data_IF_032688503437
#
_entry.id   IF_032688503437
#
_cell.length_a   1.000
_cell.length_b   1.000
_cell.length_c   1.000
_cell.angle_alpha   90.00
_cell.angle_beta   90.00
_cell.angle_gamma   90.00
#
_symmetry.space_group_name_H-M   'P 1'
#
loop_
_entity.id
_entity.type
_entity.pdbx_description
1 polymer ?
#
# COMPACT_ATOMS: atom_id res chain seq x y z
N UNK A 1 -8.47 41.93 31.01
CA UNK A 1 -9.15 41.88 30.74
C UNK A 1 -10.02 40.67 30.87
N UNK A 2 -10.42 39.90 32.10
CA UNK A 2 -10.26 38.30 31.76
C UNK A 2 -12.50 38.01 31.74
N UNK A 3 -12.32 37.72 30.75
CA UNK A 3 -13.90 37.40 30.28
C UNK A 3 -13.90 36.24 31.07
N UNK A 4 -15.15 36.29 31.85
CA UNK A 4 -15.75 35.34 32.17
C UNK A 4 -16.27 34.35 31.57
N UNK A 5 -16.00 33.35 30.91
CA UNK A 5 -16.68 32.17 30.51
C UNK A 5 -17.84 31.55 31.90
N UNK A 6 -18.88 32.04 31.59
CA UNK A 6 -20.36 32.04 31.97
C UNK A 6 -20.87 30.31 32.02
N UNK A 7 -19.99 29.61 32.91
CA UNK A 7 -20.98 28.15 32.55
C UNK A 7 -22.05 28.09 33.06
N UNK A 8 -22.62 27.71 32.17
CA UNK A 8 -24.03 27.42 31.57
C UNK A 8 -24.63 25.83 32.28
N UNK A 9 -24.30 26.04 34.00
CA UNK A 9 -24.71 24.67 34.75
C UNK A 9 -26.13 24.64 34.41
N UNK A 10 -26.70 23.86 33.48
CA UNK A 10 -28.46 23.64 33.65
C UNK A 10 -28.52 22.45 35.05
N UNK A 11 -28.75 23.21 36.25
CA UNK A 11 -28.99 22.35 36.93
C UNK A 11 -30.58 21.99 37.00
N UNK A 12 -30.85 21.06 36.70
CA UNK A 12 -32.29 20.62 37.07
C UNK A 12 -32.36 20.61 38.23
N UNK A 13 -32.46 21.05 39.12
CA UNK A 13 -33.22 20.38 40.51
C UNK A 13 -34.48 20.56 40.75
N UNK A 14 -34.63 18.55 40.67
CA UNK A 14 -35.85 17.73 41.09
C UNK A 14 -36.22 18.82 42.35
N UNK A 15 -37.18 19.45 42.32
CA UNK A 15 -37.84 20.05 43.33
C UNK A 15 -39.57 19.92 42.98
N UNK A 16 -39.34 18.59 43.28
CA UNK A 16 -41.12 18.21 43.62
C UNK A 16 -41.94 19.04 43.99
N UNK A 17 -42.78 20.05 43.38
CA UNK A 17 -43.21 20.91 44.39
C UNK A 17 -44.49 20.20 44.03
N UNK A 18 -44.97 19.30 45.73
CA UNK A 18 -46.22 18.97 46.16
C UNK A 18 -47.03 20.22 46.44
N UNK A 19 -47.54 20.86 45.17
CA UNK A 19 -49.13 21.90 45.58
C UNK A 19 -49.93 20.44 46.79
N UNK A 20 -49.43 20.74 47.33
CA UNK A 20 -51.02 20.11 48.43
C UNK A 20 -51.87 21.30 48.14
N UNK A 21 -53.17 20.85 47.26
CA UNK A 21 -54.37 21.77 47.17
C UNK A 21 -55.14 22.18 48.48
N UNK A 22 -55.28 23.06 48.39
CA UNK A 22 -56.17 23.65 49.45
C UNK A 22 -57.68 23.76 48.59
N UNK A 23 -58.25 22.91 49.27
CA UNK A 23 -59.61 22.32 48.75
C UNK A 23 -60.99 23.64 49.09
N UNK A 24 -60.96 24.17 48.12
CA UNK A 24 -62.37 25.21 48.41
C UNK A 24 -61.58 26.52 46.85
N UNK A 25 -62.92 25.70 46.03
CA UNK A 25 -62.97 26.99 44.77
C UNK A 25 -63.18 25.85 43.10
N UNK A 26 -63.77 25.21 43.34
CA UNK A 26 -64.67 24.08 42.26
C UNK A 26 -64.76 24.59 40.59
N UNK A 27 -64.06 24.12 40.01
CA UNK A 27 -64.79 23.19 38.56
C UNK A 27 -64.14 24.27 38.06
N UNK A 28 -63.34 25.39 37.62
CA UNK A 28 -63.26 26.14 36.84
C UNK A 28 -61.52 26.18 36.64
N UNK A 29 -60.68 25.61 37.90
CA UNK A 29 -59.27 25.65 38.24
C UNK A 29 -58.77 24.20 37.24
N UNK A 30 -60.05 23.48 37.36
CA UNK A 30 -59.11 22.17 37.25
C UNK A 30 -59.27 21.88 35.68
N UNK A 31 -60.15 22.95 35.04
CA UNK A 31 -60.12 22.81 33.14
C UNK A 31 -59.04 23.39 32.51
N UNK A 32 -58.34 24.90 33.27
CA UNK A 32 -57.55 25.49 32.80
C UNK A 32 -55.79 24.52 33.25
N UNK A 33 -55.71 23.94 33.86
CA UNK A 33 -54.75 22.85 34.47
C UNK A 33 -53.95 21.95 33.13
N UNK A 34 -53.74 22.21 32.66
CA UNK A 34 -52.85 21.01 31.54
C UNK A 34 -51.72 20.57 31.93
N UNK A 35 -51.83 18.90 31.90
CA UNK A 35 -50.69 17.93 32.13
C UNK A 35 -50.03 18.18 30.67
N UNK A 36 -48.58 18.05 30.93
CA UNK A 36 -47.74 17.61 29.61
C UNK A 36 -46.34 17.65 29.97
N UNK A 37 -45.64 16.68 29.30
CA UNK A 37 -44.32 16.37 29.44
C UNK A 37 -43.17 16.68 28.74
N UNK A 38 -42.60 17.12 29.87
CA UNK A 38 -41.03 18.06 29.50
C UNK A 38 -40.44 17.17 29.17
N UNK A 39 -39.60 17.09 28.27
CA UNK A 39 -38.36 16.00 27.88
C UNK A 39 -37.44 17.11 27.57
N UNK A 40 -36.06 16.95 28.79
CA UNK A 40 -34.96 17.64 28.77
C UNK A 40 -33.75 16.52 28.45
N UNK A 41 -33.34 16.83 27.23
CA UNK A 41 -31.77 16.23 26.68
C UNK A 41 -32.23 14.40 26.92
N UNK A 42 -33.49 14.06 26.98
CA UNK A 42 -33.99 12.65 26.81
C UNK A 42 -34.23 12.16 28.46
N UNK A 43 -34.76 13.08 29.40
CA UNK A 43 -34.99 12.84 30.74
C UNK A 43 -36.68 13.64 30.54
N UNK A 44 -37.32 12.87 30.92
CA UNK A 44 -38.95 13.29 30.98
C UNK A 44 -39.47 13.44 32.36
N UNK A 45 -40.11 14.77 32.62
CA UNK A 45 -40.95 15.01 33.72
C UNK A 45 -42.17 15.29 33.28
N UNK A 46 -43.20 15.15 34.17
CA UNK A 46 -44.65 15.62 33.53
C UNK A 46 -44.83 16.60 34.83
N UNK A 47 -45.34 17.59 34.28
CA UNK A 47 -45.59 18.94 34.48
C UNK A 47 -46.58 19.49 34.00
N UNK A 48 -47.51 20.54 35.25
CA UNK A 48 -48.66 20.64 35.02
C UNK A 48 -48.68 22.65 34.90
N UNK A 49 -49.16 23.00 33.35
CA UNK A 49 -49.38 24.09 33.26
C UNK A 49 -50.84 24.64 32.89
N UNK A 50 -51.04 25.98 33.19
CA UNK A 50 -52.12 26.97 32.63
C UNK A 50 -52.36 27.06 31.38
N UNK A 51 -51.32 27.08 30.72
CA UNK A 51 -51.48 27.38 29.46
C UNK A 51 -50.53 28.35 28.92
N UNK A 52 -50.13 29.04 27.70
CA UNK A 52 -49.28 29.90 27.23
C UNK A 52 -48.59 29.35 26.33
N UNK A 53 -47.63 29.67 25.62
CA UNK A 53 -46.69 29.25 24.62
C UNK A 53 -45.37 27.78 25.31
N UNK A 54 -44.81 27.22 24.39
CA UNK A 54 -43.68 26.34 24.38
C UNK A 54 -42.73 27.12 25.36
N UNK A 55 -42.41 28.54 24.77
CA UNK A 55 -41.52 29.16 25.23
C UNK A 55 -41.97 29.84 26.56
N UNK A 56 -43.21 29.93 27.12
CA UNK A 56 -43.43 30.40 28.36
C UNK A 56 -43.50 29.49 29.38
N UNK A 57 -43.11 28.49 29.02
CA UNK A 57 -42.94 26.81 30.06
C UNK A 57 -41.96 26.64 30.20
N UNK A 58 -40.71 26.76 29.10
CA UNK A 58 -39.26 26.79 28.91
C UNK A 58 -39.11 27.68 30.17
N UNK A 59 -38.94 29.12 30.01
CA UNK A 59 -38.97 30.41 30.71
C UNK A 59 -39.47 30.18 32.22
N UNK A 60 -40.76 29.74 32.47
CA UNK A 60 -40.94 29.27 33.81
C UNK A 60 -40.48 28.65 34.70
N UNK A 61 -39.65 27.16 34.08
CA UNK A 61 -38.56 26.40 34.46
C UNK A 61 -37.27 26.69 34.33
N UNK A 62 -37.22 27.80 33.71
CA UNK A 62 -35.65 28.31 33.74
C UNK A 62 -34.25 27.17 32.72
N UNK A 63 -35.55 27.53 32.01
CA UNK A 63 -34.78 26.22 30.81
C UNK A 63 -34.56 27.04 29.80
N UNK A 64 -33.65 28.26 29.86
CA UNK A 64 -32.82 28.65 28.61
C UNK A 64 -31.78 27.82 27.03
N UNK A 65 -32.85 28.43 26.24
CA UNK A 65 -32.19 27.64 25.14
C UNK A 65 -32.00 28.75 23.97
N UNK A 66 -30.72 28.54 23.13
CA UNK A 66 -30.08 28.66 22.46
C UNK A 66 -30.38 28.49 20.84
N UNK A 67 -29.96 29.17 19.80
CA UNK A 67 -29.94 28.98 18.24
C UNK A 67 -29.28 28.03 17.90
N UNK A 68 -28.55 26.95 18.76
CA UNK A 68 -28.21 25.74 17.69
C UNK A 68 -29.26 24.53 18.67
N UNK A 69 -29.81 24.46 20.08
CA UNK A 69 -30.95 23.61 20.43
C UNK A 69 -32.20 23.76 19.82
N UNK A 70 -32.45 22.34 20.04
CA UNK A 70 -33.28 22.03 19.26
C UNK A 70 -34.57 21.89 19.93
N UNK A 71 -35.89 22.61 19.62
CA UNK A 71 -37.59 22.06 20.62
C UNK A 71 -37.96 21.91 19.56
N UNK A 72 -38.83 20.77 20.57
CA UNK A 72 -40.06 20.15 19.69
C UNK A 72 -40.95 20.17 20.24
N UNK A 73 -42.63 20.53 20.14
CA UNK A 73 -42.83 22.07 19.29
C UNK A 73 -42.01 22.84 19.60
N UNK A 74 -41.91 23.83 18.33
CA UNK A 74 -41.01 24.86 18.62
C UNK A 74 -41.74 26.16 19.52
N UNK A 75 -40.58 27.28 19.57
CA UNK A 75 -41.16 27.84 21.20
C UNK A 75 -42.54 28.59 21.31
N UNK A 76 -42.67 29.28 19.49
CA UNK A 76 -44.39 30.14 19.83
C UNK A 76 -45.50 28.90 20.06
N UNK A 77 -45.20 27.46 19.93
CA UNK A 77 -46.69 26.97 19.62
C UNK A 77 -47.13 27.24 20.82
N UNK A 78 -48.72 26.94 20.81
CA UNK A 78 -49.19 26.86 22.23
C UNK A 78 -49.51 25.77 22.64
N UNK A 79 -49.10 25.89 24.08
CA UNK A 79 -50.01 24.17 24.62
C UNK A 79 -50.72 23.67 24.63
N UNK A 80 -51.15 22.41 24.68
CA UNK A 80 -52.45 21.51 24.86
C UNK A 80 -51.97 20.54 25.63
N UNK A 81 -53.10 20.17 26.25
CA UNK A 81 -52.96 18.74 27.06
C UNK A 81 -52.47 17.66 26.74
N UNK A 82 -51.57 17.37 27.18
CA UNK A 82 -51.26 16.10 27.32
C UNK A 82 -49.84 16.02 26.60
N UNK A 83 -49.85 17.28 25.60
CA UNK A 83 -48.26 17.19 24.71
C UNK A 83 -47.21 17.37 25.54
N UNK A 84 -46.20 16.67 24.45
CA UNK A 84 -44.90 16.72 24.89
C UNK A 84 -43.89 17.63 24.18
N UNK A 85 -42.72 18.31 25.20
CA UNK A 85 -42.42 19.30 24.67
C UNK A 85 -40.56 18.45 24.69
N UNK A 86 -40.00 18.47 24.17
CA UNK A 86 -38.70 17.82 24.04
C UNK A 86 -37.62 19.19 23.69
N UNK A 87 -36.87 19.38 24.37
CA UNK A 87 -35.63 20.19 24.53
C UNK A 87 -34.06 19.45 24.20
N UNK A 88 -33.82 19.45 23.33
CA UNK A 88 -32.35 18.77 23.16
C UNK A 88 -31.14 20.27 23.24
N UNK A 89 -30.20 19.99 24.05
CA UNK A 89 -29.43 21.06 24.08
C UNK A 89 -28.24 20.79 22.89
N UNK A 90 -27.74 21.65 22.04
CA UNK A 90 -26.98 21.77 21.29
C UNK A 90 -25.40 21.32 22.13
N UNK A 91 -24.42 20.22 21.68
CA UNK A 91 -23.27 19.56 22.30
C UNK A 91 -22.05 19.62 21.32
N UNK A 92 -21.34 20.00 21.88
CA UNK A 92 -19.58 20.27 21.16
C UNK A 92 -18.93 18.61 21.17
N UNK A 93 -18.88 17.72 20.09
CA UNK A 93 -18.38 16.76 20.02
C UNK A 93 -16.98 16.66 19.30
N UNK A 94 -15.55 16.61 19.63
CA UNK A 94 -14.46 16.22 19.10
C UNK A 94 -14.61 14.68 18.81
N UNK A 95 -14.88 14.69 17.42
CA UNK A 95 -14.81 13.28 16.59
C UNK A 95 -14.14 12.90 15.73
N UNK A 96 -13.16 12.09 16.07
CA UNK A 96 -12.05 11.15 15.28
C UNK A 96 -12.92 10.32 14.24
N UNK A 97 -12.80 10.12 13.01
CA UNK A 97 -13.22 9.08 12.15
C UNK A 97 -11.82 8.50 11.35
N UNK A 98 -11.56 7.17 11.75
CA UNK A 98 -10.08 6.66 11.17
C UNK A 98 -8.81 7.42 11.82
N UNK A 99 -8.79 8.23 12.26
CA UNK A 99 -7.44 8.95 12.86
C UNK A 99 -8.26 10.72 12.00
N UNK A 100 -8.92 10.75 11.70
CA UNK A 100 -9.23 12.48 10.90
C UNK A 100 -10.06 12.63 11.62
N UNK A 101 -9.84 13.63 12.19
CA UNK A 101 -10.56 14.52 13.75
C UNK A 101 -11.27 15.57 13.12
N UNK A 102 -12.38 15.98 13.78
CA UNK A 102 -13.44 17.28 13.43
C UNK A 102 -14.56 17.95 14.87
N UNK A 103 -14.56 19.01 14.66
CA UNK A 103 -15.15 20.03 15.54
C UNK A 103 -16.59 19.55 15.72
N UNK A 104 -17.75 19.31 15.59
CA UNK A 104 -19.13 19.27 15.40
C UNK A 104 -19.91 18.99 16.51
N UNK A 105 -20.78 20.08 15.90
CA UNK A 105 -22.39 20.31 17.00
C UNK A 105 -23.49 19.51 16.39
N UNK A 106 -23.97 18.61 17.97
CA UNK A 106 -25.02 17.91 17.62
C UNK A 106 -25.72 18.24 19.01
N UNK A 107 -27.77 17.73 18.59
CA UNK A 107 -28.24 17.78 19.48
C UNK A 107 -28.65 16.47 20.17
N UNK A 108 -27.92 15.45 19.51
CA UNK A 108 -28.17 14.24 20.24
C UNK A 108 -27.65 14.17 21.79
N UNK A 109 -28.43 12.88 22.30
CA UNK A 109 -28.07 12.81 23.81
C UNK A 109 -26.94 11.65 24.45
N UNK A 110 -26.85 10.45 23.57
CA UNK A 110 -25.91 9.58 23.38
C UNK A 110 -25.04 9.40 22.37
N UNK A 111 -24.00 8.95 21.95
CA UNK A 111 -22.61 8.71 21.35
C UNK A 111 -23.25 8.11 20.12
N UNK A 112 -24.04 7.21 20.25
CA UNK A 112 -24.82 6.53 19.06
C UNK A 112 -25.56 7.56 17.93
N UNK A 113 -26.13 8.34 18.94
CA UNK A 113 -27.73 9.20 18.03
C UNK A 113 -26.34 10.13 17.29
N UNK A 114 -25.56 10.80 18.32
CA UNK A 114 -24.31 11.45 17.61
C UNK A 114 -23.92 10.92 16.32
N UNK A 115 -23.02 9.86 16.09
CA UNK A 115 -22.74 9.11 15.69
C UNK A 115 -23.89 9.11 13.97
N UNK A 116 -24.74 8.99 14.32
CA UNK A 116 -25.81 9.02 13.35
C UNK A 116 -26.06 10.66 12.81
N UNK A 117 -26.42 11.51 13.64
CA UNK A 117 -26.97 12.59 13.37
C UNK A 117 -25.45 13.12 12.33
N UNK A 118 -24.38 13.01 12.62
CA UNK A 118 -23.05 12.93 11.91
C UNK A 118 -22.49 12.52 10.54
N UNK A 119 -23.39 11.55 10.11
CA UNK A 119 -23.94 10.70 9.41
C UNK A 119 -22.43 9.79 9.22
N UNK A 120 -21.95 9.22 10.64
CA UNK A 120 -20.74 8.42 10.82
C UNK A 120 -21.51 7.01 10.96
N UNK A 121 -21.44 5.97 9.86
CA UNK A 121 -21.72 4.47 10.05
C UNK A 121 -20.90 3.87 11.04
N UNK A 122 -21.18 3.57 12.08
CA UNK A 122 -20.96 2.93 13.16
C UNK A 122 -21.15 1.45 13.00
N UNK A 123 -22.16 0.77 12.23
CA UNK A 123 -22.12 -0.90 12.06
C UNK A 123 -20.54 -1.15 11.81
N UNK A 124 -20.73 -2.45 13.24
CA UNK A 124 -19.30 -2.88 13.50
C UNK A 124 -18.09 -2.48 13.64
N UNK A 125 -18.12 -0.99 13.46
CA UNK A 125 -16.96 0.13 13.81
C UNK A 125 -16.65 0.05 15.69
N UNK A 126 -15.02 -0.30 15.76
CA UNK A 126 -14.68 -0.09 17.36
C UNK A 126 -14.77 1.59 17.89
N UNK A 127 -15.55 1.49 19.47
CA UNK A 127 -15.65 3.04 19.81
C UNK A 127 -15.26 3.10 21.31
N UNK A 128 -14.25 4.32 21.55
CA UNK A 128 -13.96 4.48 22.36
C UNK A 128 -14.84 4.61 23.63
N UNK A 129 -16.14 4.57 23.67
CA UNK A 129 -16.95 4.89 24.19
C UNK A 129 -18.38 3.77 24.01
N UNK A 130 -19.46 3.20 24.75
CA UNK A 130 -20.28 2.67 24.38
C UNK A 130 -21.62 3.97 23.53
N UNK A 131 -22.13 3.17 22.61
CA UNK A 131 -22.93 4.11 21.71
C UNK A 131 -24.46 4.59 22.41
N UNK A 132 -24.65 4.02 23.80
CA UNK A 132 -25.45 4.10 24.89
C UNK A 132 -25.16 5.14 25.38
N UNK A 133 -24.08 5.40 25.66
CA UNK A 133 -23.22 6.53 26.52
C UNK A 133 -23.64 7.63 26.38
N UNK A 134 -24.38 8.57 27.24
CA UNK A 134 -25.02 9.69 27.41
C UNK A 134 -23.70 10.72 27.21
N UNK A 135 -23.87 11.90 25.94
CA UNK A 135 -22.93 12.93 25.99
C UNK A 135 -23.27 13.98 27.51
N UNK A 136 -21.98 14.36 27.33
CA UNK A 136 -21.90 15.33 28.44
C UNK A 136 -22.13 17.09 27.86
N UNK A 137 -22.49 17.94 28.42
CA UNK A 137 -22.98 19.54 27.58
C UNK A 137 -21.68 19.78 27.16
N UNK A 138 -20.03 19.85 27.73
CA UNK A 138 -18.86 19.61 26.98
C UNK A 138 -17.75 18.84 27.47
N UNK A 139 -16.99 18.41 26.53
CA UNK A 139 -15.54 17.29 26.48
C UNK A 139 -16.22 16.04 26.10
N UNK A 140 -17.11 16.35 24.73
CA UNK A 140 -17.31 14.52 24.29
C UNK A 140 -16.10 14.41 23.08
N UNK A 141 -15.12 13.47 23.38
CA UNK A 141 -14.07 12.90 22.57
C UNK A 141 -14.47 11.75 22.00
N UNK A 142 -15.06 11.69 20.95
CA UNK A 142 -15.26 10.10 20.13
C UNK A 142 -14.51 9.78 19.08
N UNK A 143 -13.69 8.60 19.75
CA UNK A 143 -12.95 8.40 18.77
C UNK A 143 -14.01 7.06 17.50
N UNK A 144 -13.74 6.42 16.53
CA UNK A 144 -14.70 5.80 15.77
C UNK A 144 -13.02 4.95 14.86
N UNK A 145 -13.17 3.58 15.01
CA UNK A 145 -12.37 2.92 13.97
C UNK A 145 -13.65 2.11 12.40
N UNK A 146 -13.81 2.96 11.60
CA UNK A 146 -15.11 1.95 10.99
C UNK A 146 -14.43 0.47 10.47
N UNK A 147 -15.55 -0.23 10.30
CA UNK A 147 -15.34 -1.73 9.83
C UNK A 147 -15.01 -1.59 8.50
N UNK A 148 -13.71 -2.37 8.09
CA UNK A 148 -13.52 -2.55 6.40
C UNK A 148 -13.39 -3.92 6.19
N UNK A 149 -13.90 -3.95 4.81
CA UNK A 149 -14.26 -5.27 4.30
C UNK A 149 -12.45 -5.15 3.25
N UNK A 150 -11.54 -5.86 3.80
CA UNK A 150 -10.21 -5.80 3.11
C UNK A 150 -9.95 -7.28 3.13
N UNK A 151 -8.80 -7.51 2.31
CA UNK A 151 -8.27 -9.39 1.69
C UNK A 151 -6.70 -8.85 2.27
N UNK A 152 -5.98 -10.18 2.94
CA UNK A 152 -5.02 -10.44 3.12
C UNK A 152 -4.32 -11.84 2.33
N UNK A 153 -3.65 -11.21 1.51
CA UNK A 153 -3.20 -12.42 0.80
C UNK A 153 -1.70 -13.06 1.19
N UNK A 154 -1.74 -14.43 1.65
CA UNK A 154 -0.73 -15.05 2.48
C UNK A 154 -0.69 -16.41 1.76
N UNK A 155 0.38 -16.97 1.31
CA UNK A 155 0.92 -18.36 0.95
C UNK A 155 -0.35 -19.29 -0.28
N UNK A 156 -0.23 -18.14 -0.66
CA UNK A 156 -1.21 -18.13 -2.10
C UNK A 156 -2.70 -18.79 -1.86
N UNK A 157 -3.29 -17.64 -0.83
CA UNK A 157 -4.63 -17.98 -0.15
C UNK A 157 -5.22 -16.58 0.18
N UNK A 158 -5.96 -16.40 0.40
CA UNK A 158 -7.16 -15.00 0.60
C UNK A 158 -8.03 -15.24 1.84
N UNK A 159 -7.51 -14.30 2.80
CA UNK A 159 -7.57 -14.29 3.99
C UNK A 159 -8.96 -12.82 4.19
N UNK A 160 -10.17 -12.89 4.14
CA UNK A 160 -11.05 -11.68 4.09
C UNK A 160 -11.21 -11.10 5.60
N UNK A 161 -10.87 -10.12 5.82
CA UNK A 161 -11.23 -9.57 7.08
C UNK A 161 -12.12 -8.13 6.80
N UNK A 162 -13.67 -8.74 8.31
CA UNK A 162 -14.19 -7.47 7.74
C UNK A 162 -14.62 -6.34 9.56
N UNK A 163 -13.62 -6.24 9.70
CA UNK A 163 -13.52 -5.42 11.09
C UNK A 163 -12.97 -4.11 11.13
N UNK A 164 -13.23 -3.70 12.20
CA UNK A 164 -12.63 -2.34 12.68
C UNK A 164 -11.37 -2.86 12.82
N UNK A 165 -10.47 -2.03 12.15
CA UNK A 165 -9.25 -2.05 11.32
C UNK A 165 -8.40 -0.35 10.99
N UNK A 166 -7.93 0.15 12.00
CA UNK A 166 -7.10 1.25 11.32
C UNK A 166 -5.80 0.89 10.29
N UNK A 167 -5.11 -0.46 10.83
CA UNK A 167 -3.82 -0.19 10.48
C UNK A 167 -3.56 -1.48 9.50
N UNK A 168 -2.37 -2.03 8.69
CA UNK A 168 -2.27 -2.97 8.33
C UNK A 168 -1.77 -4.07 9.42
N UNK A 169 -1.12 -4.11 10.17
CA UNK A 169 -0.25 -4.51 11.46
C UNK A 169 -2.29 -5.07 11.89
N UNK A 170 -3.04 -4.39 12.46
CA UNK A 170 -4.59 -4.63 12.84
C UNK A 170 -5.20 -5.91 11.88
N UNK A 171 -4.79 -5.64 10.65
CA UNK A 171 -5.55 -6.28 9.46
C UNK A 171 -5.15 -7.71 9.38
N UNK A 172 -3.52 -7.70 9.67
CA UNK A 172 -2.78 -9.14 9.47
C UNK A 172 -3.10 -10.03 10.51
N UNK A 173 -2.97 -9.21 12.37
CA UNK A 173 -3.09 -9.74 13.09
C UNK A 173 -4.61 -10.14 13.49
N UNK A 174 -5.75 -9.94 12.69
CA UNK A 174 -6.96 -10.17 12.41
C UNK A 174 -7.23 -11.81 12.06
N UNK A 175 -6.23 -11.81 10.27
CA UNK A 175 -6.33 -13.43 10.47
C UNK A 175 -5.61 -14.14 10.71
N UNK A 176 -5.08 -14.43 11.54
CA UNK A 176 -3.91 -14.90 12.35
C UNK A 176 -2.66 -14.94 11.55
N UNK A 177 -2.25 -14.59 10.65
CA UNK A 177 -1.20 -14.83 9.51
C UNK A 177 -0.43 -14.43 10.54
N UNK A 178 1.21 -15.25 10.48
CA UNK A 178 2.11 -14.69 11.14
C UNK A 178 3.12 -14.58 10.15
N UNK A 179 3.95 -13.48 10.37
CA UNK A 179 5.17 -12.98 10.15
C UNK A 179 6.86 -13.36 10.41
N UNK A 180 7.68 -14.37 9.76
CA UNK A 180 8.73 -14.45 10.14
C UNK A 180 9.98 -13.58 9.79
N UNK A 181 10.56 -13.32 10.70
CA UNK A 181 11.94 -12.03 10.86
C UNK A 181 12.44 -11.27 9.41
N UNK A 182 12.23 -11.83 8.10
CA UNK A 182 11.96 -11.53 6.94
C UNK A 182 11.41 -11.36 6.04
N UNK A 183 10.25 -11.85 6.65
CA UNK A 183 8.93 -11.48 5.70
C UNK A 183 8.48 -9.72 5.90
N UNK A 184 7.74 -9.62 4.82
CA UNK A 184 7.17 -8.06 5.07
C UNK A 184 5.47 -8.31 4.17
N UNK A 185 5.08 -7.24 4.68
CA UNK A 185 3.47 -7.10 3.55
C UNK A 185 4.30 -5.96 2.77
N UNK A 186 3.20 -5.52 1.74
CA UNK A 186 3.11 -5.11 0.47
C UNK A 186 2.79 -3.26 0.90
N UNK A 187 2.67 -3.33 2.51
CA UNK A 187 2.58 -1.72 2.51
C UNK A 187 2.98 -1.84 4.04
N UNK A 188 3.79 -0.80 4.60
CA UNK A 188 3.97 -0.43 5.96
C UNK A 188 2.99 -1.13 7.03
N UNK A 189 3.45 -1.96 8.33
CA UNK A 189 2.59 -2.21 9.44
C UNK A 189 1.98 -1.12 9.92
N UNK A 190 2.32 0.25 10.00
CA UNK A 190 1.80 0.90 10.32
C UNK A 190 0.83 2.07 8.99
N UNK A 191 1.10 1.39 8.04
CA UNK A 191 0.16 2.05 7.09
C UNK A 191 -1.92 2.06 7.65
N UNK A 192 -1.91 2.90 7.37
CA UNK A 192 -3.62 3.11 6.77
C UNK A 192 -4.11 2.21 6.42
N UNK A 193 -5.07 1.25 6.40
CA UNK A 193 -5.65 0.47 5.88
C UNK A 193 -7.11 0.93 5.08
N UNK A 194 -7.69 0.86 4.13
CA UNK A 194 -9.04 1.42 3.13
C UNK A 194 -9.72 0.38 3.20
N UNK A 195 -11.26 0.31 2.87
CA UNK A 195 -11.98 -0.38 2.54
C UNK A 195 -12.09 -1.08 0.95
N UNK A 196 -12.09 -2.07 1.10
CA UNK A 196 -11.57 -3.14 -0.38
C UNK A 196 -9.80 -3.09 -0.43
N UNK A 197 -9.38 -3.12 0.39
CA UNK A 197 -7.58 -3.24 0.28
C UNK A 197 -7.48 -4.46 0.20
N UNK A 198 -6.12 -4.49 -0.78
CA UNK A 198 -5.68 -5.85 -0.67
C UNK A 198 -4.10 -5.62 -0.22
N UNK A 199 -3.91 -6.62 0.87
CA UNK A 199 -2.94 -6.95 1.42
C UNK A 199 -1.82 -7.88 1.10
N UNK A 200 -0.84 -7.90 0.36
CA UNK A 200 0.03 -9.28 0.40
C UNK A 200 1.45 -9.39 1.31
N UNK A 201 1.15 -10.46 1.67
CA UNK A 201 2.50 -10.77 2.20
C UNK A 201 3.51 -11.60 1.76
N UNK A 202 4.59 -10.70 1.31
CA UNK A 202 5.78 -11.89 0.94
C UNK A 202 6.64 -12.47 1.85
N UNK A 203 6.84 -13.66 1.57
CA UNK A 203 7.44 -14.46 2.63
C UNK A 203 9.19 -14.42 2.11
N UNK A 204 9.85 -14.90 2.94
CA UNK A 204 11.26 -14.58 2.50
C UNK A 204 12.25 -15.38 2.94
N UNK A 205 12.96 -16.15 2.35
CA UNK A 205 13.53 -17.27 2.50
C UNK A 205 15.21 -17.21 1.80
N UNK A 206 15.96 -17.49 2.80
CA UNK A 206 17.72 -17.09 3.11
C UNK A 206 18.17 -18.62 2.20
N UNK A 207 18.60 -19.40 1.97
CA UNK A 207 18.57 -20.96 1.68
C UNK A 207 20.29 -20.86 0.86
N UNK A 208 20.90 -22.09 0.85
CA UNK A 208 22.22 -22.37 0.72
C UNK A 208 22.34 -23.65 -0.01
N UNK A 209 22.45 -22.82 -1.57
CA UNK A 209 22.41 -24.39 -2.56
C UNK A 209 24.11 -24.44 -2.64
N UNK A 210 24.07 -25.59 -3.01
CA UNK A 210 25.48 -26.44 -3.39
C UNK A 210 25.05 -26.81 -5.17
N UNK A 211 26.28 -26.47 -5.69
CA UNK A 211 26.15 -26.67 -7.23
C UNK A 211 27.43 -27.26 -7.70
N UNK A 212 27.26 -28.49 -8.40
CA UNK A 212 28.75 -29.18 -8.86
C UNK A 212 28.75 -28.52 -10.23
N UNK A 213 29.88 -28.09 -10.47
CA UNK A 213 30.47 -27.41 -12.25
C UNK A 213 31.49 -28.05 -12.22
N UNK A 214 31.97 -28.33 -13.48
CA UNK A 214 32.94 -28.69 -14.68
C UNK A 214 33.54 -27.76 -14.44
N UNK A 215 35.13 -28.11 -14.51
CA UNK A 215 36.17 -27.48 -14.73
C UNK A 215 36.75 -27.64 -15.88
N UNK A 216 36.78 -27.39 -16.93
CA UNK A 216 37.11 -27.62 -18.46
C UNK A 216 38.52 -27.86 -18.46
N UNK A 217 39.12 -29.21 -19.21
CA UNK A 217 40.40 -29.34 -19.25
C UNK A 217 41.03 -28.53 -20.69
N UNK A 218 42.23 -28.00 -20.16
CA UNK A 218 42.71 -27.00 -20.83
C UNK A 218 43.72 -27.96 -22.09
N UNK A 219 43.85 -27.70 -23.12
CA UNK A 219 44.52 -28.39 -24.14
C UNK A 219 45.82 -27.35 -24.48
N UNK A 220 46.76 -28.20 -24.37
CA UNK A 220 48.19 -27.81 -24.98
C UNK A 220 48.65 -28.43 -26.11
N UNK A 221 48.64 -27.58 -27.36
CA UNK A 221 49.33 -28.04 -28.46
C UNK A 221 51.15 -28.16 -28.36
N UNK A 222 51.55 -29.06 -28.69
CA UNK A 222 52.82 -29.08 -28.58
C UNK A 222 53.68 -29.55 -30.35
N UNK A 223 54.12 -28.54 -30.63
CA UNK A 223 55.01 -28.59 -32.36
C UNK A 223 55.44 -29.98 -32.33
N UNK A 224 55.70 -31.08 -33.34
CA UNK A 224 56.81 -31.83 -33.59
C UNK A 224 57.60 -32.06 -34.98
N UNK A 225 58.31 -31.91 -34.87
CA UNK A 225 58.79 -32.66 -36.88
C UNK A 225 58.86 -34.37 -36.98
N UNK A 226 58.05 -35.17 -36.06
CA UNK A 226 58.17 -36.23 -36.31
C UNK A 226 56.37 -36.59 -37.13
N UNK A 227 55.66 -35.57 -36.85
CA UNK A 227 54.46 -35.50 -37.68
C UNK A 227 54.20 -34.79 -39.12
N UNK A 228 54.14 -35.10 -39.83
CA UNK A 228 53.47 -33.92 -41.33
C UNK A 228 52.60 -32.38 -40.82
N UNK A 229 52.97 -31.88 -41.90
CA UNK A 229 52.18 -30.42 -41.61
C UNK A 229 50.94 -30.41 -41.97
N UNK A 230 50.03 -30.50 -40.85
CA UNK A 230 48.22 -30.66 -40.88
C UNK A 230 48.08 -31.67 -40.16
N UNK A 231 49.04 -32.73 -39.87
CA UNK A 231 48.55 -33.65 -39.04
C UNK A 231 48.58 -33.75 -37.39
N UNK A 232 47.72 -34.38 -36.70
CA UNK A 232 47.65 -33.84 -35.06
C UNK A 232 47.64 -35.55 -34.32
N UNK A 233 47.81 -35.52 -33.37
CA UNK A 233 48.22 -37.01 -32.66
C UNK A 233 48.25 -36.11 -30.95
N UNK A 234 47.04 -37.23 -30.55
CA UNK A 234 46.74 -36.79 -28.93
C UNK A 234 47.95 -37.54 -28.85
N UNK A 235 48.47 -36.68 -27.52
CA UNK A 235 49.38 -37.83 -26.44
C UNK A 235 48.85 -38.01 -24.88
N UNK A 236 48.14 -37.20 -24.88
CA UNK A 236 47.49 -37.21 -23.51
C UNK A 236 46.17 -36.86 -23.57
N UNK A 237 45.12 -37.46 -23.26
CA UNK A 237 43.58 -37.38 -23.16
C UNK A 237 43.25 -36.29 -22.23
N UNK A 238 42.70 -35.10 -22.10
CA UNK A 238 42.50 -34.81 -21.23
C UNK A 238 41.16 -35.21 -19.60
N UNK A 239 40.95 -34.57 -19.35
CA UNK A 239 39.71 -34.80 -18.31
C UNK A 239 39.36 -33.94 -17.82
N UNK A 240 37.88 -33.27 -17.97
CA UNK A 240 37.41 -32.38 -17.18
C UNK A 240 37.33 -32.08 -15.68
N UNK A 241 37.72 -31.48 -14.72
CA UNK A 241 37.22 -31.30 -13.49
C UNK A 241 36.12 -31.27 -12.68
N UNK A 242 36.06 -31.37 -11.37
CA UNK A 242 34.79 -30.76 -10.87
C UNK A 242 35.10 -29.93 -9.52
N UNK A 243 34.26 -28.62 -10.04
CA UNK A 243 34.18 -27.99 -8.49
C UNK A 243 33.18 -27.93 -8.18
N UNK A 244 33.00 -27.81 -6.55
CA UNK A 244 31.04 -27.45 -5.64
C UNK A 244 31.45 -25.74 -5.50
N UNK A 245 30.48 -25.14 -5.98
CA UNK A 245 30.22 -23.45 -5.65
C UNK A 245 29.19 -23.60 -4.84
N UNK A 246 29.37 -22.92 -3.82
CA UNK A 246 28.17 -22.49 -2.99
C UNK A 246 27.72 -21.29 -2.86
N UNK A 247 26.10 -21.14 -2.97
CA UNK A 247 25.99 -20.17 -3.18
C UNK A 247 24.70 -19.96 -1.66
N UNK A 248 24.60 -18.54 -1.56
CA UNK A 248 23.41 -17.85 -0.94
C UNK A 248 22.28 -17.62 -1.69
N UNK A 249 21.57 -17.97 -1.52
CA UNK A 249 20.10 -17.52 -2.62
C UNK A 249 18.69 -16.92 -1.73
N UNK A 250 18.25 -15.95 -2.29
CA UNK A 250 17.39 -15.08 -1.20
C UNK A 250 16.32 -15.95 -2.35
N UNK A 251 14.68 -15.95 -1.77
CA UNK A 251 13.98 -16.67 -2.34
C UNK A 251 12.59 -15.36 -1.65
N UNK A 252 11.78 -14.96 -2.24
CA UNK A 252 10.87 -14.13 -2.17
C UNK A 252 9.55 -14.93 -2.50
N UNK A 253 8.73 -15.41 -2.04
CA UNK A 253 7.13 -15.87 -2.68
C UNK A 253 7.94 -17.75 -3.37
N UNK A 254 9.00 -18.09 -3.32
CA UNK A 254 8.99 -18.94 -3.26
C UNK A 254 10.37 -18.79 -4.93
N UNK A 255 10.19 -17.57 -5.62
CA UNK A 255 11.10 -16.89 -6.99
C UNK A 255 12.08 -16.75 -6.24
N UNK A 256 13.53 -16.83 -6.99
CA UNK A 256 14.81 -16.45 -6.59
C UNK A 256 14.92 -15.17 -7.04
N UNK A 257 15.11 -14.39 -6.01
CA UNK A 257 15.40 -12.73 -6.04
C UNK A 257 16.91 -12.32 -6.27
N UNK A 258 17.72 -13.23 -5.88
CA UNK A 258 19.25 -13.14 -5.66
C UNK A 258 19.73 -13.99 -4.94
N UNK A 259 21.14 -14.67 -6.03
CA UNK A 259 21.64 -15.46 -5.74
C UNK A 259 23.17 -15.04 -5.75
N UNK A 260 23.99 -15.14 -4.65
CA UNK A 260 25.23 -14.60 -4.75
C UNK A 260 26.25 -15.88 -4.34
N UNK A 261 27.41 -15.87 -5.35
CA UNK A 261 28.62 -17.03 -5.19
C UNK A 261 29.18 -16.85 -3.62
N UNK A 262 29.17 -18.00 -2.64
CA UNK A 262 30.01 -17.76 -0.69
C UNK A 262 31.02 -18.04 -1.26
N UNK A 263 31.26 -19.48 -1.11
CA UNK A 263 32.42 -20.39 -2.08
C UNK A 263 32.10 -20.89 -2.92
N UNK A 264 33.37 -21.74 -3.31
CA UNK A 264 34.31 -22.39 -4.35
C UNK A 264 35.14 -23.34 -3.60
N UNK A 265 35.18 -24.76 -4.11
CA UNK A 265 36.02 -25.75 -3.51
C UNK A 265 36.30 -27.11 -4.69
N UNK A 266 37.54 -26.42 -5.12
CA UNK A 266 37.70 -27.74 -5.91
C UNK A 266 37.51 -29.14 -5.58
N UNK A 267 37.07 -30.04 -6.16
CA UNK A 267 36.78 -31.48 -5.81
C UNK A 267 37.40 -32.67 -6.68
N UNK A 268 37.86 -32.43 -7.90
CA UNK A 268 39.21 -33.36 -8.71
C UNK A 268 39.47 -32.16 -9.56
N UNK A 269 40.75 -32.05 -10.02
CA UNK A 269 41.44 -30.96 -10.82
C UNK A 269 41.57 -31.35 -12.17
N UNK A 270 41.10 -30.84 -12.98
CA UNK A 270 41.36 -31.05 -14.56
C UNK A 270 42.99 -31.41 -14.95
N UNK A 271 42.38 -32.61 -16.11
CA UNK A 271 43.71 -33.16 -16.89
C UNK A 271 43.90 -33.09 -17.83
N UNK A 272 45.32 -31.91 -18.03
CA UNK A 272 45.33 -31.30 -19.59
C UNK A 272 45.57 -32.24 -20.74
N UNK A 273 44.65 -31.66 -21.89
CA UNK A 273 44.64 -32.79 -23.10
C UNK A 273 46.29 -32.26 -24.02
N UNK A 274 46.56 -33.35 -24.10
CA UNK A 274 48.03 -32.54 -24.91
C UNK A 274 47.81 -33.27 -26.17
N UNK A 275 47.51 -32.51 -27.04
CA UNK A 275 47.77 -32.54 -28.84
C UNK A 275 49.27 -32.31 -29.51
N UNK A 276 50.05 -33.14 -30.04
CA UNK A 276 50.89 -32.74 -30.72
C UNK A 276 50.26 -32.57 -32.32
N UNK A 277 50.90 -31.21 -32.38
CA UNK A 277 50.57 -30.62 -34.12
C UNK A 277 52.15 -30.86 -34.86
N UNK A 278 51.78 -31.65 -35.84
CA UNK A 278 53.27 -31.74 -37.23
C UNK A 278 53.69 -30.66 -37.74
N UNK A 279 54.70 -30.16 -37.97
CA UNK A 279 55.28 -29.29 -38.53
C UNK A 279 56.01 -29.83 -39.58
N UNK A 280 56.68 -31.13 -39.51
CA UNK A 280 57.60 -31.65 -41.16
C UNK A 280 56.78 -31.42 -42.23
N UNK A 281 57.30 -30.43 -43.35
CA UNK A 281 56.96 -30.70 -44.66
C UNK A 281 56.91 -31.84 -45.41
N UNK A 282 55.90 -31.71 -45.96
CA UNK A 282 55.97 -32.77 -47.22
C UNK A 282 56.67 -32.26 -48.64
N UNK A 283 57.55 -33.32 -48.46
CA UNK A 283 58.61 -33.01 -49.99
C UNK A 283 57.44 -32.88 -50.97
N UNK A 284 57.47 -32.04 -51.81
CA UNK A 284 56.72 -32.14 -52.79
C UNK A 284 57.79 -32.92 -54.13
N UNK A 285 57.24 -33.79 -54.51
CA UNK A 285 58.04 -34.31 -55.92
C UNK A 285 58.36 -33.39 -56.70
N UNK A 286 59.72 -33.38 -57.18
CA UNK A 286 60.29 -32.58 -58.37
C UNK A 286 59.52 -32.69 -59.72
N UNK A 287 58.64 -31.50 -60.09
CA UNK A 287 57.93 -31.88 -61.06
C UNK A 287 58.93 -31.18 -62.32
N UNK A 288 59.11 -32.22 -63.35
CA UNK A 288 59.67 -32.05 -64.77
C UNK A 288 58.63 -31.84 -65.22
N UNK A 289 58.34 -30.38 -65.41
CA UNK A 289 58.11 -30.08 -66.84
C UNK A 289 57.26 -29.89 -68.20
N UNK A 290 56.18 -28.80 -67.97
CA UNK A 290 55.62 -28.91 -69.40
C UNK A 290 54.93 -27.61 -69.21
N UNK A 291 55.12 -27.08 -70.32
CA UNK A 291 54.06 -25.50 -70.42
C UNK A 291 52.76 -26.17 -71.75
N UNK A 292 51.65 -24.96 -70.77
CA UNK A 292 51.25 -24.52 -71.97
C UNK A 292 50.10 -23.29 -71.34
N UNK A 293 49.58 -22.80 -72.62
CA UNK A 293 49.11 -21.50 -72.57
C UNK A 293 47.53 -21.82 -72.54
N UNK A 294 46.57 -20.67 -71.57
CA UNK A 294 45.60 -20.35 -72.00
C UNK A 294 43.96 -19.45 -71.25
N UNK A 295 43.98 -18.50 -70.94
CA UNK A 295 43.09 -17.70 -70.87
C UNK A 295 41.93 -17.65 -70.08
N UNK A 296 41.44 -16.61 -69.94
CA UNK A 296 40.35 -15.35 -69.67
C UNK A 296 39.22 -16.62 -69.03
N UNK A 297 38.81 -15.39 -68.15
CA UNK A 297 37.18 -15.35 -67.76
C UNK A 297 36.70 -15.24 -66.50
N UNK A 298 36.82 -14.04 -65.88
CA UNK A 298 35.69 -13.14 -65.93
C UNK A 298 34.63 -13.57 -64.39
N UNK A 299 34.65 -12.19 -63.61
CA UNK A 299 32.97 -12.53 -62.74
C UNK A 299 32.37 -13.18 -61.93
N UNK A 300 32.46 -12.59 -60.67
CA UNK A 300 30.85 -13.16 -60.02
C UNK A 300 30.71 -12.89 -58.35
N UNK A 301 31.32 -11.46 -57.71
CA UNK A 301 29.99 -10.80 -57.18
C UNK A 301 29.31 -11.87 -56.08
N UNK A 302 29.19 -11.41 -55.32
CA UNK A 302 28.47 -11.87 -54.14
C UNK A 302 28.60 -12.47 -52.40
N UNK A 303 28.22 -11.59 -51.87
CA UNK A 303 27.66 -10.82 -51.02
C UNK A 303 27.42 -11.65 -49.74
N UNK A 304 27.74 -10.44 -48.48
CA UNK A 304 27.25 -10.97 -47.50
C UNK A 304 27.04 -11.43 -46.84
N UNK A 305 27.75 -11.46 -45.68
CA UNK A 305 27.00 -12.11 -43.88
C UNK A 305 27.72 -11.58 -43.05
N UNK A 306 27.00 -10.58 -42.31
CA UNK A 306 27.23 -10.25 -40.82
C UNK A 306 26.78 -10.56 -39.98
N UNK A 307 27.64 -10.61 -38.45
CA UNK A 307 27.32 -11.10 -37.34
C UNK A 307 28.14 -10.36 -36.62
N UNK A 308 27.49 -8.92 -36.19
CA UNK A 308 28.47 -8.49 -35.17
C UNK A 308 27.56 -8.37 -33.91
N UNK A 309 28.41 -9.13 -33.22
CA UNK A 309 28.49 -9.70 -32.00
C UNK A 309 28.59 -8.07 -30.86
N UNK A 310 27.85 -7.78 -30.57
CA UNK A 310 28.22 -6.27 -29.34
C UNK A 310 28.09 -6.86 -27.83
N UNK A 311 29.09 -6.73 -27.59
CA UNK A 311 29.37 -6.98 -25.93
C UNK A 311 29.64 -5.90 -25.52
N UNK A 312 28.43 -4.96 -25.05
CA UNK A 312 28.88 -3.52 -24.72
C UNK A 312 28.63 -3.95 -22.60
N UNK A 313 29.51 -3.87 -22.15
CA UNK A 313 30.11 -3.55 -20.78
C UNK A 313 29.91 -2.22 -20.61
N UNK A 314 28.95 -1.60 -19.72
CA UNK A 314 29.60 -0.34 -19.19
C UNK A 314 28.86 0.23 -17.53
N UNK A 315 30.03 -0.03 -16.79
CA UNK A 315 29.58 0.40 -15.87
C UNK A 315 29.85 1.76 -15.21
N UNK A 316 28.73 2.34 -14.34
CA UNK A 316 28.49 3.62 -14.35
C UNK A 316 28.08 3.32 -12.44
N UNK A 317 29.11 3.29 -11.68
CA UNK A 317 28.60 4.00 -9.93
C UNK A 317 28.10 4.85 -9.95
N UNK A 318 26.93 4.75 -9.12
CA UNK A 318 26.48 5.94 -8.48
C UNK A 318 25.36 5.52 -7.40
N UNK A 319 26.01 6.32 -6.46
CA UNK A 319 25.34 6.12 -4.95
C UNK A 319 24.31 6.38 -4.25
N UNK A 320 23.24 5.69 -4.03
CA UNK A 320 21.74 6.04 -3.12
C UNK A 320 20.70 5.96 -3.48
N UNK A 321 20.56 4.63 -2.42
CA UNK A 321 19.00 3.93 -2.45
C UNK A 321 18.96 2.67 -2.73
N UNK A 322 19.08 1.72 -2.06
CA UNK A 322 19.43 0.30 -2.42
C UNK A 322 18.84 -0.48 -3.81
N UNK A 323 19.81 -0.77 -4.17
CA UNK A 323 19.17 -1.24 -5.62
C UNK A 323 18.27 -2.67 -5.53
N UNK A 324 17.10 -2.48 -5.80
CA UNK A 324 16.42 -3.73 -5.96
C UNK A 324 16.83 -4.16 -7.13
N UNK A 325 16.49 -5.73 -6.87
CA UNK A 325 16.55 -6.48 -8.11
C UNK A 325 15.03 -6.25 -9.03
N UNK A 326 14.95 -6.62 -10.05
CA UNK A 326 13.87 -6.59 -11.08
C UNK A 326 12.68 -7.61 -10.52
N UNK A 327 13.27 -8.64 -9.60
CA UNK A 327 12.34 -9.79 -9.39
C UNK A 327 11.57 -8.78 -7.71
N UNK A 328 12.44 -8.12 -6.78
CA UNK A 328 11.80 -6.76 -6.07
C UNK A 328 10.70 -6.69 -6.27
N UNK A 329 11.34 -5.41 -7.33
CA UNK A 329 9.97 -4.91 -8.08
C UNK A 329 8.71 -5.21 -8.32
N UNK A 330 8.71 -6.60 -9.10
CA UNK A 330 7.68 -6.93 -9.26
C UNK A 330 6.84 -7.55 -8.51
N UNK A 331 7.79 -8.00 -7.25
CA UNK A 331 7.00 -8.33 -6.15
C UNK A 331 6.03 -7.12 -4.81
N UNK A 332 7.33 -6.11 -5.44
CA UNK A 332 6.55 -4.30 -4.59
C UNK A 332 5.49 -4.29 -5.26
N UNK A 333 5.61 -4.29 -6.89
CA UNK A 333 3.92 -4.21 -7.43
C UNK A 333 3.13 -5.13 -7.33
N UNK A 334 2.91 -6.18 -6.53
CA UNK A 334 1.98 -7.30 -6.28
C UNK A 334 1.53 -8.55 -7.28
N UNK A 335 2.72 -8.46 -7.67
CA UNK A 335 2.79 -9.54 -9.04
C UNK A 335 2.09 -9.49 -10.22
N UNK A 336 1.93 -10.37 -10.73
CA UNK A 336 1.71 -10.58 -12.12
C UNK A 336 -0.20 -10.19 -12.85
N UNK A 337 -0.90 -10.39 -11.63
CA UNK A 337 -2.24 -9.72 -11.34
C UNK A 337 -2.54 -8.49 -11.35
N UNK A 338 -1.69 -7.97 -10.76
CA UNK A 338 -1.77 -6.54 -9.79
C UNK A 338 -1.48 -5.37 -11.22
N UNK A 339 -2.48 -4.15 -11.60
CA UNK A 339 -2.40 -3.27 -12.53
C UNK A 339 -0.89 -2.50 -12.43
N UNK A 340 -0.81 -2.61 -11.12
CA UNK A 340 0.39 -1.95 -10.97
C UNK A 340 1.87 -2.42 -11.54
N UNK A 341 1.55 -3.79 -11.56
CA UNK A 341 2.68 -4.94 -12.34
C UNK A 341 2.27 -4.51 -13.64
N UNK A 342 1.32 -4.61 -14.58
CA UNK A 342 1.12 -4.18 -15.95
C UNK A 342 1.53 -3.01 -16.66
N UNK A 343 1.16 -2.13 -15.94
CA UNK A 343 2.09 -0.78 -16.17
C UNK A 343 3.28 -0.47 -16.19
N UNK A 344 3.72 -0.69 -14.88
CA UNK A 344 5.44 -1.16 -15.01
C UNK A 344 6.12 -2.02 -15.87
N UNK A 345 6.02 -3.15 -16.23
CA UNK A 345 5.82 -3.88 -17.54
C UNK A 345 5.83 -2.90 -18.78
N UNK A 346 4.70 -2.69 -19.06
CA UNK A 346 4.49 -2.04 -20.50
C UNK A 346 5.22 -0.97 -20.28
N UNK A 347 5.51 -0.06 -19.60
CA UNK A 347 5.96 1.30 -19.33
C UNK A 347 7.67 1.27 -19.06
N UNK A 348 8.23 0.17 -18.53
CA UNK A 348 9.76 0.16 -18.17
C UNK A 348 10.74 -1.18 -18.06
N UNK A 349 9.40 -2.28 -18.90
CA UNK A 349 9.63 -3.59 -18.41
C UNK A 349 10.67 -3.79 -17.48
N UNK A 350 9.89 -3.12 -16.05
CA UNK A 350 10.49 -3.11 -15.00
C UNK A 350 11.75 -2.40 -14.26
N UNK A 351 12.36 -1.83 -15.00
CA UNK A 351 13.53 -1.07 -15.24
C UNK A 351 13.46 0.34 -14.37
N UNK A 352 14.07 0.69 -13.59
CA UNK A 352 13.84 1.78 -12.52
C UNK A 352 14.38 3.12 -13.10
N UNK A 353 15.64 2.89 -14.06
CA UNK A 353 16.21 3.71 -14.66
C UNK A 353 15.84 4.00 -16.27
N UNK A 354 14.45 3.10 -16.64
CA UNK A 354 14.30 3.47 -18.17
C UNK A 354 14.20 5.15 -18.08
N UNK A 355 14.85 5.51 -19.77
CA UNK A 355 14.54 6.37 -20.10
C UNK A 355 13.86 6.02 -21.62
N UNK A 356 13.05 7.04 -22.06
CA UNK A 356 12.36 6.94 -23.44
C UNK A 356 13.01 7.32 -24.44
N UNK A 357 13.50 6.28 -25.12
CA UNK A 357 14.50 6.85 -26.49
C UNK A 357 13.83 7.42 -27.32
N UNK A 358 12.12 7.75 -27.18
CA UNK A 358 11.46 8.05 -28.41
C UNK A 358 12.00 9.53 -28.50
N UNK A 359 11.88 9.66 -26.95
CA UNK A 359 11.18 11.54 -26.45
C UNK A 359 12.22 12.30 -25.85
N UNK A 360 13.15 11.59 -24.98
CA UNK A 360 13.95 11.53 -24.13
C UNK A 360 13.31 12.37 -22.83
N UNK A 361 11.99 12.52 -22.14
CA UNK A 361 10.88 13.09 -21.76
C UNK A 361 10.23 12.16 -20.45
N UNK A 362 10.14 11.03 -20.92
CA UNK A 362 10.00 9.76 -20.17
C UNK A 362 11.22 8.99 -19.07
N UNK A 363 11.06 9.07 -17.82
CA UNK A 363 11.46 8.64 -16.63
C UNK A 363 11.63 7.26 -15.68
N UNK A 364 12.09 6.80 -15.72
CA UNK A 364 12.09 5.62 -14.23
C UNK A 364 10.36 4.41 -14.67
N UNK A 365 10.43 3.66 -13.48
CA UNK A 365 9.69 2.55 -13.70
C UNK A 365 8.20 3.21 -14.16
N UNK A 366 7.79 3.83 -13.97
CA UNK A 366 6.07 4.57 -14.86
C UNK A 366 5.95 5.38 -15.35
N UNK A 367 7.70 5.74 -16.26
CA UNK A 367 7.73 6.50 -17.39
C UNK A 367 7.19 8.08 -16.58
N UNK A 368 7.53 9.05 -15.83
CA UNK A 368 7.04 9.99 -15.56
C UNK A 368 7.88 11.21 -16.30
N UNK A 369 6.98 12.00 -16.81
CA UNK A 369 7.16 13.62 -16.91
C UNK A 369 8.01 14.14 -15.89
N UNK A 370 9.16 14.65 -16.22
CA UNK A 370 9.94 15.50 -15.00
C UNK A 370 8.98 16.80 -14.05
N UNK A 371 7.94 17.05 -14.79
CA UNK A 371 7.13 17.60 -14.15
C UNK A 371 6.18 17.43 -13.33
N UNK A 372 5.61 15.98 -13.85
CA UNK A 372 4.79 15.57 -13.09
C UNK A 372 5.67 14.88 -12.14
N UNK A 373 6.36 14.42 -12.09
CA UNK A 373 7.25 13.54 -10.65
C UNK A 373 7.20 14.70 -9.79
N UNK A 374 8.25 16.21 -10.13
CA UNK A 374 8.09 17.31 -9.08
C UNK A 374 6.95 17.82 -8.89
N UNK A 375 5.79 17.51 -9.15
CA UNK A 375 4.20 18.02 -8.97
C UNK A 375 3.34 16.74 -7.39
N UNK A 376 4.23 15.46 -8.12
CA UNK A 376 3.83 14.38 -7.15
C UNK A 376 4.83 14.47 -6.14
N UNK A 377 5.68 16.04 -5.96
CA UNK A 377 6.27 15.33 -4.60
C UNK A 377 8.02 15.00 -5.02
N UNK A 378 8.59 14.21 -5.85
CA UNK A 378 9.85 13.72 -6.19
C UNK A 378 11.01 14.68 -6.35
N UNK A 379 12.01 15.07 -6.02
CA UNK A 379 13.27 15.97 -6.22
C UNK A 379 14.47 15.28 -7.35
N UNK A 380 15.02 15.93 -8.23
CA UNK A 380 15.72 15.53 -9.12
C UNK A 380 14.75 14.44 -10.39
N UNK A 381 15.96 14.09 -11.22
CA UNK A 381 14.88 12.85 -11.76
C UNK A 381 14.68 11.44 -11.52
N UNK A 382 13.16 11.24 -11.83
CA UNK A 382 12.83 10.11 -11.59
C UNK A 382 13.82 8.37 -11.26
N UNK A 383 14.76 8.81 -12.63
CA UNK A 383 15.77 7.24 -12.63
C UNK A 383 16.58 7.53 -11.33
N UNK A 384 16.96 8.64 -10.49
CA UNK A 384 18.10 8.96 -9.62
C UNK A 384 17.30 8.22 -8.41
N UNK A 385 15.77 7.74 -8.21
CA UNK A 385 15.12 7.73 -7.09
C UNK A 385 14.94 6.58 -7.36
N UNK A 386 14.62 5.88 -5.86
CA UNK A 386 14.76 4.50 -5.63
C UNK A 386 13.53 3.65 -6.38
N UNK A 387 12.90 2.90 -6.40
CA UNK A 387 11.97 1.64 -6.56
C UNK A 387 10.65 2.13 -6.30
N UNK A 388 10.83 2.05 -4.69
CA UNK A 388 10.34 2.47 -3.85
C UNK A 388 9.44 3.93 -3.73
N UNK A 389 10.23 4.50 -3.96
CA UNK A 389 9.88 6.06 -4.01
C UNK A 389 9.32 6.61 -5.59
N UNK A 390 9.52 6.00 -6.93
CA UNK A 390 8.87 5.83 -7.91
C UNK A 390 7.09 5.42 -7.76
N UNK A 391 7.13 4.03 -6.67
CA UNK A 391 6.03 3.49 -6.96
C UNK A 391 4.93 4.54 -5.88
N UNK A 392 5.64 5.36 -4.81
CA UNK A 392 4.52 5.65 -4.24
C UNK A 392 4.44 6.98 -4.60
N UNK A 393 4.87 7.64 -5.53
CA UNK A 393 4.45 8.57 -6.66
C UNK A 393 3.69 8.63 -7.57
N UNK A 394 3.81 7.00 -7.92
CA UNK A 394 2.59 7.01 -9.30
C UNK A 394 1.32 6.33 -8.15
N UNK A 395 1.54 5.72 -6.85
CA UNK A 395 -0.13 5.87 -6.20
C UNK A 395 -0.59 7.73 -6.03
N UNK A 396 0.24 7.93 -5.67
CA UNK A 396 -0.38 9.52 -5.85
C UNK A 396 -1.00 10.01 -6.52
N UNK A 397 -0.14 9.91 -7.45
CA UNK A 397 -0.53 10.22 -9.01
C UNK A 397 -1.95 9.48 -9.09
N UNK A 398 -2.08 8.38 -9.09
CA UNK A 398 -2.89 7.53 -9.72
C UNK A 398 -3.96 8.03 -8.94
N UNK A 399 -3.89 8.22 -7.57
CA UNK A 399 -5.25 8.84 -6.41
C UNK A 399 -5.83 10.02 -7.25
N UNK A 400 -4.59 10.48 -7.71
CA UNK A 400 -5.48 12.31 -8.12
C UNK A 400 -5.88 12.65 -9.54
N UNK A 401 -5.66 11.73 -10.74
CA UNK A 401 -5.28 11.77 -11.82
C UNK A 401 -6.37 10.76 -12.35
N UNK A 402 -6.31 9.13 -11.81
CA UNK A 402 -6.50 8.09 -12.29
C UNK A 402 -5.50 7.20 -13.08
N UNK A 403 -6.36 5.95 -13.13
CA UNK A 403 -5.55 5.30 -14.28
C UNK A 403 -4.90 5.92 -15.85
N UNK A 404 -5.58 7.07 -16.60
CA UNK A 404 -5.63 7.33 -17.56
C UNK A 404 -4.07 8.27 -17.92
N UNK A 405 -3.54 8.25 -16.44
CA UNK A 405 -1.76 8.73 -16.62
C UNK A 405 -1.12 8.29 -17.52
N UNK A 406 -1.31 6.74 -17.52
CA UNK A 406 -0.40 5.57 -18.09
C UNK A 406 -0.81 5.29 -19.30
N UNK A 407 -0.54 5.10 -20.89
CA UNK A 407 -1.37 4.88 -22.09
C UNK A 407 -1.40 2.94 -21.78
N UNK A 408 -0.60 2.53 -20.85
CA UNK A 408 -0.60 0.41 -20.54
C UNK A 408 -1.70 0.84 -19.58
N UNK A 409 -2.66 1.30 -18.92
CA UNK A 409 -3.23 0.84 -17.77
C UNK A 409 -5.01 1.01 -17.98
#
# INVERSE_FOLDING_TARGET
MIDFLKNRKVQIAAQAVVITGLVGGTGAVVTMNKPVTLEVNGQAEEIRTFGGTVGDILDSHEIDVDKRDQVKPGVGTKVDRDMTITVNTAKKVALSVDGKETNEWTNANTVGQALADLGVDAKGADLNAKASQRLKDEGNDIDVTTSKDLTVVADGKDHKVSAAVGTAKEALKDTGVKLDKDDFLSVPMSAEVSDGQVLTVNRVKNDTVKDKQAIKAKVETKKSDSLYEGETKVEAQGKDGEKQVTYKVKTINGEEVKKEKKDEKVLSEPKTKVVIQGTKKKEEPADTGGSDSGDSGDSGSGDSGDSGGDSSTGGGSGSGGGDMSTEEIKAMLGGPGSKWYQVAKCESNFNPRAVNKSNNAHFGLFQFKLQTWQSMGGSGNPVDASPQEQFQRAKKLQAQEGWGQWACA
#
